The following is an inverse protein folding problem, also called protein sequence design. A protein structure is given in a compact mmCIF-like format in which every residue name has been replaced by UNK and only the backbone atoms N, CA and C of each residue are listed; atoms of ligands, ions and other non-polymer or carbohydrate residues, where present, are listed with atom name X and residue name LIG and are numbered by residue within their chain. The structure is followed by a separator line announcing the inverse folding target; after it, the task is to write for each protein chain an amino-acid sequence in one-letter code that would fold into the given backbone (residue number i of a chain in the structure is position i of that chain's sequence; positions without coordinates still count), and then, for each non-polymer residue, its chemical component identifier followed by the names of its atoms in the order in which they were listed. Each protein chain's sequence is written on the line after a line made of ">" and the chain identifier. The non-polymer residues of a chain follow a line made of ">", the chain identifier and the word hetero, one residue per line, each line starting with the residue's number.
data_IF_229466099300
#
_entry.id   IF_229466099300
#
_cell.length_a   1.000
_cell.length_b   1.000
_cell.length_c   1.000
_cell.angle_alpha   90.00
_cell.angle_beta   90.00
_cell.angle_gamma   90.00
#
_symmetry.space_group_name_H-M   'P 1'
#
loop_
_entity.id
_entity.type
_entity.pdbx_description
1 polymer ?
#
# COMPACT_ATOMS: atom_id res chain seq x y z
N UNK A 1 49.41 51.33 -15.06
CA UNK A 1 47.78 50.98 -14.12
C UNK A 1 48.06 49.36 -14.48
N UNK A 2 49.06 48.67 -14.23
CA UNK A 2 48.87 47.06 -13.43
C UNK A 2 48.49 46.84 -12.14
N UNK A 3 48.11 47.34 -11.58
CA UNK A 3 47.98 47.50 -9.67
C UNK A 3 46.85 46.94 -9.62
N UNK A 4 45.53 46.46 -10.11
CA UNK A 4 44.67 45.97 -10.20
C UNK A 4 44.13 44.51 -10.68
N UNK A 5 45.00 44.11 -10.85
CA UNK A 5 44.98 42.73 -11.75
C UNK A 5 45.04 41.32 -10.33
N UNK A 6 44.69 40.31 -10.53
CA UNK A 6 44.58 39.18 -9.83
C UNK A 6 45.69 38.23 -9.76
N UNK A 7 46.28 37.59 -9.35
CA UNK A 7 47.03 36.33 -9.18
C UNK A 7 46.18 35.17 -9.70
N UNK A 8 46.46 34.45 -10.22
CA UNK A 8 45.63 33.08 -10.66
C UNK A 8 45.06 32.37 -9.35
N UNK A 9 46.26 32.74 -8.22
CA UNK A 9 46.10 31.91 -7.23
C UNK A 9 44.66 32.79 -6.01
N UNK A 10 44.85 34.17 -6.53
CA UNK A 10 44.13 34.98 -5.56
C UNK A 10 42.59 35.11 -6.67
N UNK A 11 42.89 35.07 -7.66
CA UNK A 11 41.47 34.89 -8.34
C UNK A 11 40.62 33.45 -8.42
N UNK A 12 41.69 32.50 -8.22
CA UNK A 12 40.68 31.21 -8.03
C UNK A 12 39.88 31.16 -6.68
N UNK A 13 40.60 31.87 -5.75
CA UNK A 13 39.76 31.80 -4.35
C UNK A 13 38.43 32.64 -4.63
N UNK A 14 38.83 33.86 -5.09
CA UNK A 14 37.57 34.99 -5.59
C UNK A 14 36.47 34.17 -5.87
N UNK A 15 36.75 33.20 -7.13
CA UNK A 15 35.93 32.90 -8.48
C UNK A 15 35.63 31.68 -7.49
N UNK A 16 36.16 30.73 -6.58
CA UNK A 16 35.31 29.64 -6.05
C UNK A 16 36.06 28.15 -7.02
N UNK A 17 37.08 28.61 -8.20
CA UNK A 17 37.90 27.37 -9.09
C UNK A 17 38.95 27.10 -8.30
N UNK A 18 39.49 26.07 -8.33
CA UNK A 18 40.65 25.48 -8.12
C UNK A 18 42.07 26.31 -9.39
N UNK A 19 43.26 26.33 -9.33
CA UNK A 19 44.11 26.82 -10.25
C UNK A 19 44.17 25.52 -11.43
N UNK A 20 44.08 25.14 -11.00
CA UNK A 20 44.20 23.53 -12.38
C UNK A 20 42.83 23.91 -13.35
N UNK A 21 41.38 24.33 -12.59
CA UNK A 21 40.36 24.19 -13.66
C UNK A 21 40.24 25.45 -13.98
N UNK A 22 41.06 26.71 -13.59
CA UNK A 22 41.39 27.90 -14.22
C UNK A 22 42.32 27.40 -15.45
N UNK A 23 43.72 27.06 -15.22
CA UNK A 23 44.26 26.57 -16.38
C UNK A 23 43.44 25.63 -18.07
N UNK A 24 42.92 24.72 -17.37
CA UNK A 24 41.69 23.95 -17.94
C UNK A 24 40.68 25.24 -19.22
N UNK A 25 40.25 25.72 -18.12
CA UNK A 25 39.29 27.02 -18.31
C UNK A 25 39.85 27.69 -19.62
N UNK A 26 41.15 27.98 -19.41
CA UNK A 26 42.16 29.04 -20.52
C UNK A 26 41.89 28.26 -21.60
N UNK A 27 42.32 26.85 -21.95
CA UNK A 27 42.39 26.16 -22.66
C UNK A 27 41.37 25.53 -23.41
N UNK A 28 40.25 25.93 -22.80
CA UNK A 28 38.68 25.39 -23.15
C UNK A 28 38.10 26.82 -23.66
N UNK A 29 39.07 28.09 -23.67
CA UNK A 29 38.03 29.06 -24.06
C UNK A 29 36.95 29.47 -23.11
N UNK A 30 37.42 29.05 -21.98
CA UNK A 30 35.60 28.96 -21.05
C UNK A 30 35.81 30.31 -19.99
N UNK A 31 37.22 30.44 -20.02
CA UNK A 31 37.72 31.70 -19.10
C UNK A 31 39.09 32.47 -19.09
N UNK A 32 39.74 33.10 -20.10
CA UNK A 32 40.78 33.18 -20.47
C UNK A 32 41.68 34.39 -19.58
N UNK A 33 42.30 34.30 -19.59
CA UNK A 33 43.22 35.57 -18.44
C UNK A 33 43.70 36.49 -19.45
N UNK A 34 43.74 37.93 -18.77
CA UNK A 34 43.74 39.58 -19.35
C UNK A 34 45.45 39.26 -19.65
N UNK A 35 46.12 38.64 -19.26
CA UNK A 35 47.83 38.61 -18.74
C UNK A 35 47.92 37.78 -18.43
N UNK A 36 49.21 37.34 -20.05
CA UNK A 36 49.54 36.24 -19.32
C UNK A 36 51.50 36.39 -20.06
N UNK A 37 51.97 36.24 -18.58
CA UNK A 37 53.55 36.72 -18.96
C UNK A 37 54.09 35.92 -19.76
N UNK A 38 55.10 36.36 -20.97
CA UNK A 38 55.42 35.55 -22.10
C UNK A 38 56.95 35.05 -21.70
N UNK A 39 57.31 35.52 -20.72
CA UNK A 39 58.84 34.62 -20.11
C UNK A 39 58.51 33.59 -18.96
N UNK A 40 57.05 33.73 -17.83
CA UNK A 40 57.14 32.44 -16.95
C UNK A 40 56.18 32.31 -17.41
N UNK A 41 54.63 32.48 -18.47
CA UNK A 41 53.88 32.03 -18.44
C UNK A 41 52.64 32.20 -17.47
N UNK A 42 53.40 33.30 -16.55
CA UNK A 42 52.10 33.52 -15.75
C UNK A 42 51.08 34.09 -15.96
N UNK A 43 49.27 33.77 -15.16
CA UNK A 43 48.36 34.09 -15.76
C UNK A 43 47.83 35.27 -14.60
N UNK A 44 47.35 36.32 -15.35
CA UNK A 44 46.93 37.30 -14.29
C UNK A 44 45.15 37.45 -14.81
N UNK A 45 44.56 38.13 -14.27
CA UNK A 45 42.60 38.06 -14.05
C UNK A 45 42.38 39.03 -13.98
N UNK A 46 41.40 40.08 -14.55
CA UNK A 46 41.01 41.47 -14.17
C UNK A 46 39.55 40.62 -12.58
N UNK A 47 39.48 42.28 -11.80
CA UNK A 47 38.57 41.93 -10.64
C UNK A 47 36.91 41.33 -11.24
N UNK A 48 36.67 41.96 -12.65
CA UNK A 48 35.60 42.18 -13.44
C UNK A 48 35.25 40.40 -13.55
N UNK A 49 36.13 39.77 -14.07
CA UNK A 49 36.05 38.09 -14.36
C UNK A 49 35.73 37.52 -13.43
N UNK A 50 35.93 37.95 -11.76
CA UNK A 50 35.05 37.14 -10.90
C UNK A 50 33.64 36.92 -10.88
N UNK A 51 32.97 37.82 -11.28
CA UNK A 51 31.54 37.02 -11.90
C UNK A 51 31.29 35.93 -12.43
N UNK A 52 31.88 35.68 -13.77
CA UNK A 52 31.88 34.85 -14.89
C UNK A 52 32.48 33.66 -13.87
N UNK A 53 33.51 33.49 -13.32
CA UNK A 53 34.28 31.86 -12.45
C UNK A 53 33.26 32.09 -11.76
N UNK A 54 32.25 32.76 -10.51
CA UNK A 54 31.10 32.15 -9.77
C UNK A 54 30.19 31.93 -10.61
N UNK A 55 29.98 32.19 -11.76
CA UNK A 55 28.82 31.62 -12.54
C UNK A 55 29.13 30.46 -13.44
N UNK A 56 30.78 29.63 -13.57
CA UNK A 56 31.00 28.78 -14.14
C UNK A 56 31.32 27.66 -13.24
N UNK A 57 31.63 28.40 -12.04
CA UNK A 57 31.79 27.57 -10.93
C UNK A 57 30.53 27.16 -10.24
N UNK A 58 29.40 27.20 -9.96
CA UNK A 58 28.02 27.68 -9.91
C UNK A 58 27.46 25.96 -11.34
N UNK A 59 27.62 26.58 -12.10
CA UNK A 59 27.20 25.67 -13.50
C UNK A 59 27.86 24.45 -13.47
N UNK A 60 29.13 24.39 -12.95
CA UNK A 60 29.94 23.11 -13.06
C UNK A 60 29.93 22.07 -11.87
N UNK A 61 29.00 22.63 -10.79
CA UNK A 61 28.19 22.16 -9.76
C UNK A 61 27.13 21.84 -10.16
N UNK A 62 26.31 22.57 -11.02
CA UNK A 62 25.05 21.73 -11.22
C UNK A 62 25.18 20.55 -12.64
N UNK A 63 26.63 20.42 -12.68
CA UNK A 63 26.69 19.14 -13.35
C UNK A 63 26.38 19.71 -15.27
N UNK A 64 26.76 21.08 -15.73
CA UNK A 64 27.10 21.30 -16.71
C UNK A 64 28.20 21.00 -17.57
N UNK A 65 27.91 20.03 -18.56
CA UNK A 65 29.25 19.99 -19.48
C UNK A 65 29.81 21.39 -20.25
N UNK A 66 31.29 21.57 -20.15
CA UNK A 66 32.15 22.36 -20.91
C UNK A 66 31.60 22.60 -22.02
N UNK A 67 31.19 22.35 -23.36
CA UNK A 67 30.24 23.13 -24.21
C UNK A 67 29.35 23.78 -23.95
N UNK A 68 28.65 23.16 -23.15
CA UNK A 68 27.57 23.78 -22.77
C UNK A 68 27.77 25.36 -22.31
N UNK A 69 28.79 26.04 -21.00
CA UNK A 69 29.42 26.88 -20.40
C UNK A 69 29.53 27.28 -21.62
N UNK A 70 30.76 27.25 -22.69
CA UNK A 70 30.85 27.60 -23.32
C UNK A 70 29.91 28.90 -24.00
N UNK A 71 29.01 28.12 -24.89
CA UNK A 71 27.45 28.60 -25.36
C UNK A 71 26.89 29.53 -24.45
N UNK A 72 26.62 29.42 -23.40
CA UNK A 72 26.08 30.10 -22.36
C UNK A 72 26.73 31.39 -22.16
N UNK A 73 28.15 31.41 -21.63
CA UNK A 73 29.09 32.52 -21.96
C UNK A 73 28.79 33.45 -22.95
N UNK A 74 28.95 32.86 -24.38
CA UNK A 74 28.96 33.37 -25.58
C UNK A 74 27.45 33.83 -26.09
N UNK A 75 26.54 33.84 -25.42
CA UNK A 75 24.93 34.03 -25.81
C UNK A 75 24.56 34.28 -24.40
N UNK A 76 24.46 35.25 -23.87
CA UNK A 76 23.65 35.32 -21.95
C UNK A 76 22.18 35.24 -22.55
N UNK A 77 21.65 35.71 -23.81
CA UNK A 77 20.38 35.84 -23.97
C UNK A 77 19.68 34.46 -24.33
N UNK A 78 20.85 33.31 -24.81
CA UNK A 78 19.97 32.10 -24.67
C UNK A 78 20.53 31.22 -23.85
N UNK A 79 20.76 31.54 -22.64
CA UNK A 79 21.71 30.96 -21.63
C UNK A 79 20.10 30.20 -21.34
N UNK A 80 18.97 30.81 -21.22
CA UNK A 80 17.92 30.11 -20.40
C UNK A 80 17.44 28.79 -21.26
N UNK A 81 17.69 28.56 -22.62
CA UNK A 81 17.24 27.67 -23.25
C UNK A 81 18.13 26.50 -22.85
N UNK A 82 19.86 26.85 -22.85
CA UNK A 82 20.70 25.46 -22.55
C UNK A 82 20.30 25.14 -21.08
N UNK A 83 20.22 25.96 -20.28
CA UNK A 83 20.01 25.65 -18.76
C UNK A 83 18.58 24.70 -18.72
N UNK A 84 17.29 25.36 -19.08
CA UNK A 84 16.38 24.28 -19.23
C UNK A 84 16.60 23.10 -19.83
N UNK A 85 17.14 23.20 -21.12
CA UNK A 85 17.57 21.30 -21.97
C UNK A 85 18.29 20.70 -20.31
N UNK A 86 19.30 21.21 -19.81
CA UNK A 86 20.16 20.73 -18.99
C UNK A 86 19.38 20.23 -17.80
N UNK A 87 18.21 21.10 -17.38
CA UNK A 87 17.19 21.04 -16.06
C UNK A 87 16.55 19.69 -16.53
N UNK A 88 15.50 19.51 -17.76
CA UNK A 88 14.56 18.68 -18.39
C UNK A 88 15.87 16.75 -18.26
N UNK A 89 16.67 17.17 -18.85
CA UNK A 89 17.40 16.03 -18.81
C UNK A 89 17.91 15.46 -17.69
N UNK A 90 18.40 16.35 -16.35
CA UNK A 90 18.76 15.69 -14.94
C UNK A 90 17.29 15.33 -14.69
N UNK A 91 16.13 16.00 -14.77
CA UNK A 91 14.78 15.71 -14.25
C UNK A 91 14.53 14.05 -14.67
N UNK A 92 15.18 13.76 -16.15
CA UNK A 92 14.47 12.84 -16.81
C UNK A 92 15.92 11.34 -16.05
N UNK A 93 16.69 12.01 -15.89
CA UNK A 93 17.69 10.94 -15.45
C UNK A 93 17.43 10.51 -14.34
N UNK A 94 16.76 11.86 -13.31
CA UNK A 94 16.11 11.28 -11.41
C UNK A 94 15.14 10.58 -12.22
N UNK A 95 14.53 10.99 -12.60
CA UNK A 95 13.12 9.80 -12.88
C UNK A 95 13.43 8.50 -13.33
N UNK A 96 14.07 7.93 -14.19
CA UNK A 96 14.88 6.88 -14.88
C UNK A 96 15.50 6.56 -13.44
N UNK A 97 16.57 7.28 -12.87
CA UNK A 97 17.72 6.34 -11.73
C UNK A 97 16.40 5.78 -10.59
N UNK A 98 15.16 6.52 -10.19
CA UNK A 98 14.11 5.80 -9.66
C UNK A 98 13.17 5.47 -9.49
N UNK A 99 12.77 4.83 -11.27
CA UNK A 99 11.99 3.62 -11.62
C UNK A 99 13.35 2.37 -11.48
N UNK A 100 14.33 2.34 -12.32
CA UNK A 100 15.33 1.44 -11.91
C UNK A 100 15.14 1.01 -10.24
N UNK A 101 15.77 1.96 -8.87
CA UNK A 101 15.64 1.63 -7.93
C UNK A 101 14.34 0.62 -7.58
N UNK A 102 12.73 1.40 -7.80
CA UNK A 102 11.52 0.60 -7.38
C UNK A 102 11.37 -0.86 -7.86
N UNK A 103 11.83 -0.71 -9.79
CA UNK A 103 11.82 -2.17 -10.16
C UNK A 103 12.77 -3.03 -9.40
N UNK A 104 14.06 -3.02 -9.22
CA UNK A 104 15.08 -3.92 -7.98
C UNK A 104 14.42 -4.09 -6.58
N UNK A 105 13.97 -2.97 -6.23
CA UNK A 105 13.21 -3.31 -5.26
C UNK A 105 12.18 -4.27 -4.79
N UNK A 106 11.57 -3.81 -6.01
CA UNK A 106 10.23 -5.33 -6.45
C UNK A 106 10.68 -6.57 -6.98
N UNK A 107 11.68 -6.73 -7.38
CA UNK A 107 12.44 -8.17 -7.29
C UNK A 107 12.99 -8.28 -6.18
N UNK A 108 13.61 -7.81 -5.53
CA UNK A 108 14.02 -8.28 -4.18
C UNK A 108 13.26 -8.38 -2.82
N UNK A 109 12.14 -7.59 -2.66
CA UNK A 109 10.81 -8.19 -1.79
C UNK A 109 9.53 -8.97 -2.46
N UNK A 110 9.88 -9.56 -3.71
CA UNK A 110 8.34 -10.51 -4.41
C UNK A 110 7.36 -9.47 -3.83
N UNK A 111 7.49 -8.41 -3.97
CA UNK A 111 6.39 -6.87 -3.89
C UNK A 111 4.70 -7.38 -5.03
N UNK A 112 3.51 -7.22 -4.60
CA UNK A 112 2.78 -7.39 -5.30
C UNK A 112 2.27 -5.67 -5.27
N UNK A 113 1.60 -4.80 -6.08
CA UNK A 113 1.47 -3.52 -6.44
C UNK A 113 0.10 -3.28 -7.19
N UNK A 114 -1.06 -2.64 -6.68
CA UNK A 114 -2.21 -1.98 -7.68
C UNK A 114 -2.50 -1.06 -6.77
N UNK A 115 -3.86 -0.12 -7.72
CA UNK A 115 -4.16 0.92 -6.91
C UNK A 115 -5.70 0.44 -6.29
N UNK A 116 -6.68 0.66 -5.52
CA UNK A 116 -8.06 0.60 -4.90
C UNK A 116 -8.40 1.91 -4.45
N UNK A 117 -9.81 1.53 -4.94
CA UNK A 117 -10.68 2.44 -4.21
C UNK A 117 -10.47 2.89 -3.41
N UNK A 118 -10.62 3.69 -2.06
CA UNK A 118 -10.86 3.67 -0.95
C UNK A 118 -11.69 3.55 -0.19
N UNK A 119 -12.95 3.94 -0.65
CA UNK A 119 -14.47 3.62 0.02
C UNK A 119 -14.56 1.92 -0.09
N UNK A 120 -14.42 1.41 -1.15
CA UNK A 120 -13.94 -0.21 -1.65
C UNK A 120 -13.15 -0.50 -0.17
N UNK A 121 -11.74 -0.51 -0.22
CA UNK A 121 -10.89 -1.25 0.64
C UNK A 121 -11.88 -0.33 2.43
N UNK A 122 -12.07 0.30 2.58
CA UNK A 122 -12.29 0.22 4.34
C UNK A 122 -13.71 -0.33 4.09
N UNK A 123 -14.90 -0.43 3.46
CA UNK A 123 -15.65 -1.42 3.38
C UNK A 123 -15.24 -3.00 3.49
N UNK A 124 -14.52 -3.24 2.91
CA UNK A 124 -14.08 -4.75 2.79
C UNK A 124 -12.82 -5.06 4.55
N UNK A 125 -12.36 -4.05 4.52
CA UNK A 125 -11.89 -4.07 6.17
C UNK A 125 -12.80 -4.32 6.99
N UNK A 126 -13.82 -3.24 7.27
CA UNK A 126 -14.72 -3.24 8.15
C UNK A 126 -15.25 -4.51 8.51
N UNK A 127 -15.80 -4.71 7.05
CA UNK A 127 -16.31 -6.27 6.79
C UNK A 127 -15.82 -7.62 7.51
N UNK A 128 -14.54 -7.71 7.24
CA UNK A 128 -13.50 -9.08 8.08
C UNK A 128 -13.34 -8.32 9.54
N UNK A 129 -12.96 -7.72 9.75
CA UNK A 129 -12.29 -6.72 10.68
C UNK A 129 -13.10 -7.29 12.03
N UNK A 130 -14.49 -7.39 11.95
CA UNK A 130 -15.24 -7.79 13.50
C UNK A 130 -14.70 -8.97 13.48
N UNK A 131 -13.94 -10.43 12.81
CA UNK A 131 -13.50 -11.62 12.60
C UNK A 131 -12.70 -11.72 13.26
N UNK A 132 -11.56 -11.03 13.57
CA UNK A 132 -10.47 -11.16 14.03
C UNK A 132 -10.55 -11.07 15.09
N UNK A 133 -9.36 -12.06 16.13
CA UNK A 133 -9.20 -12.04 17.88
C UNK A 133 -8.23 -11.08 17.96
N UNK A 134 -8.24 -10.14 18.81
CA UNK A 134 -6.71 -9.23 18.99
C UNK A 134 -5.88 -9.78 20.04
N UNK A 135 -6.35 -11.13 20.78
CA UNK A 135 -5.34 -12.20 21.97
C UNK A 135 -5.46 -13.25 21.68
N UNK A 136 -5.77 -13.84 20.34
CA UNK A 136 -5.06 -15.16 20.17
C UNK A 136 -3.38 -15.44 20.12
N UNK A 137 -3.04 -15.83 21.46
CA UNK A 137 -1.41 -16.21 21.54
C UNK A 137 -1.15 -17.84 21.09
N UNK A 138 -2.20 -18.75 20.83
CA UNK A 138 -2.17 -19.76 19.80
C UNK A 138 -1.55 -19.84 18.86
N UNK A 139 -1.93 -18.57 17.90
CA UNK A 139 -1.88 -18.46 16.50
C UNK A 139 -1.61 -17.02 16.12
N UNK A 140 -0.02 -16.34 15.89
CA UNK A 140 0.15 -14.94 15.89
C UNK A 140 -0.10 -14.77 14.31
N UNK A 141 -0.52 -15.39 14.05
CA UNK A 141 -1.68 -14.82 12.32
C UNK A 141 -2.60 -14.77 12.75
N UNK A 142 -3.12 -14.81 13.45
CA UNK A 142 -4.79 -14.50 13.94
C UNK A 142 -4.72 -13.14 14.46
N UNK A 143 -3.74 -12.45 14.78
CA UNK A 143 -3.75 -11.01 15.22
C UNK A 143 -4.01 -9.92 14.36
N UNK A 144 -4.49 -10.46 12.60
CA UNK A 144 -4.48 -9.42 11.71
C UNK A 144 -5.18 -10.02 10.91
N UNK A 145 -5.00 -9.07 9.52
CA UNK A 145 -6.08 -9.12 8.71
C UNK A 145 -5.06 -10.03 7.32
N UNK A 146 -5.54 -11.01 7.05
CA UNK A 146 -4.48 -11.75 5.89
C UNK A 146 -5.21 -10.57 4.88
N UNK A 147 -4.07 -10.17 4.02
CA UNK A 147 -4.60 -9.80 2.46
C UNK A 147 -3.56 -10.50 1.69
N UNK A 148 -4.73 -10.96 0.56
CA UNK A 148 -4.13 -11.74 -0.34
C UNK A 148 -4.25 -10.83 -2.05
N UNK A 149 -3.31 -10.68 -2.21
CA UNK A 149 -3.10 -9.83 -3.82
C UNK A 149 -3.01 -10.80 -4.82
N UNK A 150 -4.05 -11.35 -5.55
CA UNK A 150 -4.25 -12.02 -6.96
C UNK A 150 -3.72 -11.47 -8.07
N UNK A 151 -3.36 -10.82 -8.46
CA UNK A 151 -3.92 -10.08 -10.00
C UNK A 151 -4.74 -8.70 -9.77
N UNK A 152 -6.06 -9.08 -10.76
CA UNK A 152 -6.99 -7.78 -10.33
C UNK A 152 -7.71 -7.91 -8.97
N UNK A 153 -7.32 -8.94 -8.31
CA UNK A 153 -8.33 -9.08 -6.72
C UNK A 153 -7.69 -9.19 -5.26
N UNK A 154 -7.82 -7.87 -4.59
CA UNK A 154 -7.52 -8.32 -3.31
C UNK A 154 -8.41 -8.61 -2.44
N UNK A 155 -7.92 -9.85 -1.84
CA UNK A 155 -8.55 -10.81 -0.95
C UNK A 155 -8.33 -10.59 0.47
N UNK A 156 -9.23 -9.56 1.45
CA UNK A 156 -9.22 -9.74 2.87
C UNK A 156 -9.82 -10.95 3.47
N UNK A 157 -9.38 -11.74 4.43
CA UNK A 157 -9.51 -12.63 5.11
C UNK A 157 -9.29 -12.13 6.74
N UNK A 158 -10.90 -12.08 7.98
CA UNK A 158 -10.09 -11.91 9.08
C UNK A 158 -10.75 -13.45 9.47
N UNK A 159 -9.69 -13.77 10.89
CA UNK A 159 -10.66 -15.04 11.22
C UNK A 159 -10.21 -15.08 12.56
N UNK A 160 -10.89 -16.36 13.64
CA UNK A 160 -10.80 -16.64 14.74
C UNK A 160 -11.08 -17.95 14.68
N UNK A 161 -11.05 -18.82 15.99
CA UNK A 161 -11.32 -19.94 16.24
C UNK A 161 -12.14 -20.63 16.43
N UNK A 162 -13.63 -19.42 15.67
CA UNK A 162 -15.08 -19.72 15.71
C UNK A 162 -15.83 -19.32 14.39
N UNK A 163 -15.09 -18.31 13.85
CA UNK A 163 -15.39 -17.63 12.81
C UNK A 163 -14.24 -17.37 11.89
N UNK A 164 -14.80 -16.79 10.70
CA UNK A 164 -13.61 -16.56 9.34
C UNK A 164 -15.72 -15.09 8.44
N UNK A 165 -14.58 -14.06 7.77
CA UNK A 165 -14.95 -13.44 7.19
C UNK A 165 -14.11 -12.96 6.14
N UNK A 166 -14.39 -13.23 4.44
CA UNK A 166 -13.93 -12.79 3.49
C UNK A 166 -14.53 -11.48 2.45
N UNK A 167 -14.06 -10.72 2.79
CA UNK A 167 -14.17 -9.58 1.60
C UNK A 167 -13.08 -9.40 0.21
N UNK A 168 -13.74 -8.63 -0.60
CA UNK A 168 -12.90 -9.23 -2.05
C UNK A 168 -13.23 -7.03 -2.71
N UNK A 169 -11.85 -6.61 -3.15
CA UNK A 169 -11.31 -5.50 -3.21
C UNK A 169 -10.86 -5.55 -5.13
N UNK A 170 -11.72 -4.73 -5.96
CA UNK A 170 -11.23 -4.54 -7.24
C UNK A 170 -9.78 -4.04 -7.21
N UNK A 171 -8.86 -3.98 -8.28
CA UNK A 171 -7.45 -3.62 -8.18
C UNK A 171 -7.17 -3.41 -9.19
N UNK A 172 -7.23 -1.99 -9.34
CA UNK A 172 -6.06 -1.57 -10.99
C UNK A 172 -4.77 -1.66 -11.24
N UNK A 173 -4.24 -1.68 -12.51
CA UNK A 173 -3.12 -1.94 -12.70
C UNK A 173 -2.30 -2.85 -12.02
N UNK A 174 -2.34 -3.77 -12.10
CA UNK A 174 -1.92 -4.87 -10.46
C UNK A 174 -0.49 -5.04 -11.09
N UNK A 175 0.78 -5.52 -10.36
CA UNK A 175 2.31 -5.77 -10.95
C UNK A 175 2.39 -6.56 -9.70
N UNK A 176 3.55 -7.66 -10.08
CA UNK A 176 4.16 -8.09 -9.37
C UNK A 176 3.74 -9.67 -9.63
N UNK A 177 4.11 -10.95 -8.73
CA UNK A 177 3.71 -11.94 -8.36
C UNK A 177 2.30 -12.13 -6.97
N UNK A 178 1.57 -13.32 -7.00
CA UNK A 178 0.56 -13.39 -6.08
C UNK A 178 1.08 -13.59 -4.78
N UNK A 179 0.62 -12.37 -3.56
CA UNK A 179 1.47 -12.01 -2.61
C UNK A 179 0.37 -12.35 -1.32
N UNK A 180 0.54 -13.33 -0.28
CA UNK A 180 0.06 -13.21 0.98
C UNK A 180 0.79 -12.77 1.96
N UNK A 181 0.19 -11.52 2.70
CA UNK A 181 0.78 -10.89 4.15
C UNK A 181 0.03 -10.62 4.94
N UNK A 182 0.02 -10.68 6.64
CA UNK A 182 -1.14 -10.55 7.45
C UNK A 182 -0.25 -8.93 7.87
N UNK A 183 -1.65 -8.07 7.63
CA UNK A 183 -1.79 -6.86 7.88
C UNK A 183 -1.94 -6.25 9.74
N UNK A 184 -1.47 -5.91 10.13
CA UNK A 184 -1.42 -6.02 11.71
C UNK A 184 -2.56 -5.19 12.76
N UNK A 185 -3.27 -5.57 13.52
CA UNK A 185 -4.94 -4.73 13.26
C UNK A 185 -4.52 -3.22 13.69
N UNK A 186 -3.03 -2.51 14.69
CA UNK A 186 -2.84 -0.86 14.08
C UNK A 186 -3.16 -0.62 13.19
N UNK A 187 -2.36 -1.29 12.11
CA UNK A 187 -2.91 -0.46 10.83
C UNK A 187 -4.34 -0.39 9.79
N UNK A 188 -4.75 -1.68 10.30
CA UNK A 188 -6.12 -2.04 9.84
C UNK A 188 -7.41 -0.65 10.57
N UNK A 189 -6.86 -0.66 11.70
CA UNK A 189 -7.23 0.26 12.63
C UNK A 189 -7.15 1.69 12.11
N UNK A 190 -6.05 2.28 11.53
CA UNK A 190 -5.98 3.63 11.37
C UNK A 190 -6.10 3.73 10.11
N UNK A 191 -6.71 2.62 9.44
CA UNK A 191 -6.92 2.59 7.89
C UNK A 191 -8.73 3.03 8.10
N UNK A 192 -8.98 2.68 9.07
CA UNK A 192 -10.71 2.62 9.38
C UNK A 192 -11.13 4.47 9.64
N UNK A 193 -10.50 4.40 10.75
CA UNK A 193 -10.07 5.60 11.51
C UNK A 193 -10.06 6.93 10.23
N UNK A 194 -9.08 6.75 9.81
CA UNK A 194 -8.39 7.55 8.71
C UNK A 194 -9.55 8.63 7.18
N UNK A 195 -10.29 6.80 7.49
CA UNK A 195 -11.64 7.24 5.91
C UNK A 195 -10.83 7.93 4.75
N UNK A 196 -10.09 7.32 4.28
CA UNK A 196 -9.48 8.18 3.15
C UNK A 196 -10.55 7.95 2.03
N UNK A 197 -10.10 9.02 1.26
CA UNK A 197 -11.17 8.70 -0.20
C UNK A 197 -10.61 9.30 -1.50
N UNK A 198 -10.57 8.63 -2.59
CA UNK A 198 -10.40 8.61 -3.86
C UNK A 198 -9.47 7.33 -4.06
N UNK A 199 -9.49 6.83 -5.25
CA UNK A 199 -7.95 5.81 -5.60
C UNK A 199 -6.74 6.53 -5.46
N UNK A 200 -5.97 5.13 -4.34
CA UNK A 200 -4.35 5.27 -4.32
C UNK A 200 -4.05 3.49 -4.09
N UNK A 201 -2.46 4.03 -3.86
CA UNK A 201 -2.07 2.93 -4.23
C UNK A 201 -1.87 2.02 -3.14
N UNK A 202 -1.59 0.45 -3.14
CA UNK A 202 -1.14 -0.23 -1.96
C UNK A 202 -0.04 -1.53 -2.90
N UNK A 203 0.58 -1.10 -1.71
CA UNK A 203 2.29 -2.18 -1.93
C UNK A 203 1.89 -3.11 -0.96
N UNK A 204 2.11 -4.43 -1.37
CA UNK A 204 1.93 -5.80 -0.13
C UNK A 204 3.57 -6.43 -0.56
N UNK A 205 4.15 -6.75 0.62
CA UNK A 205 5.36 -7.82 0.53
C UNK A 205 5.75 -8.31 1.79
N UNK A 206 6.84 -9.10 1.72
CA UNK A 206 7.28 -9.84 2.80
C UNK A 206 7.73 -8.58 4.07
N UNK A 207 8.02 -7.88 3.67
CA UNK A 207 8.27 -6.47 4.57
C UNK A 207 8.13 -5.51 4.91
N UNK A 208 6.83 -5.53 3.97
CA UNK A 208 5.93 -4.58 3.85
C UNK A 208 4.13 -4.55 3.14
N UNK A 209 3.44 -3.81 4.41
CA UNK A 209 2.54 -3.50 3.92
C UNK A 209 2.13 -2.21 4.17
N UNK A 210 2.02 -1.31 2.64
CA UNK A 210 1.45 -0.25 2.87
C UNK A 210 0.48 0.10 1.98
N UNK A 211 -0.96 0.41 2.58
CA UNK A 211 -2.41 0.85 2.03
C UNK A 211 -2.96 2.11 2.28
N UNK A 212 -2.57 2.83 1.04
CA UNK A 212 -3.30 4.25 1.01
C UNK A 212 -1.75 5.08 1.80
N UNK A 213 -0.85 4.95 0.92
CA UNK A 213 0.09 5.57 2.47
C UNK A 213 0.19 5.13 4.10
N UNK A 214 -0.27 4.16 4.55
CA UNK A 214 0.09 3.89 5.94
C UNK A 214 0.26 2.64 5.75
N UNK A 215 2.05 2.99 6.39
CA UNK A 215 2.91 1.62 6.32
C UNK A 215 2.63 0.78 7.34
N UNK A 216 3.25 -0.20 7.38
CA UNK A 216 3.69 -1.07 8.44
C UNK A 216 4.20 -2.64 8.20
N UNK A 217 5.18 -3.25 8.77
CA UNK A 217 5.88 -4.59 8.68
C UNK A 217 4.64 -5.62 8.74
N UNK A 218 4.50 -6.59 8.12
CA UNK A 218 3.83 -7.65 7.92
C UNK A 218 3.65 -8.67 9.36
N UNK A 219 2.72 -9.09 10.27
CA UNK A 219 3.24 -9.70 11.14
C UNK A 219 4.12 -11.21 10.45
N UNK A 220 4.58 -11.40 11.24
CA UNK A 220 5.89 -12.69 10.54
C UNK A 220 5.24 -13.77 11.15
N UNK A 221 3.56 -14.44 10.45
CA UNK A 221 3.51 -15.82 10.88
C UNK A 221 2.54 -16.45 9.74
N UNK A 222 2.33 -17.71 9.83
CA UNK A 222 1.41 -18.47 9.13
C UNK A 222 0.34 -18.20 9.39
N UNK A 223 -0.78 -18.15 8.12
CA UNK A 223 -2.08 -17.44 8.35
C UNK A 223 -2.87 -19.00 7.67
N UNK A 224 -3.64 -19.72 8.41
CA UNK A 224 -4.77 -21.35 8.15
C UNK A 224 -4.96 -21.06 6.65
N UNK A 225 -4.64 -21.87 5.99
CA UNK A 225 -5.29 -22.11 4.50
C UNK A 225 -6.47 -22.28 4.95
N UNK A 226 -7.97 -20.78 4.35
CA UNK A 226 -9.18 -20.92 4.47
C UNK A 226 -9.91 -21.40 3.05
N UNK A 227 -8.72 -21.81 2.46
CA UNK A 227 -9.21 -21.82 0.61
C UNK A 227 -10.63 -23.13 0.64
N UNK A 228 -10.03 -24.29 1.09
CA UNK A 228 -11.41 -25.35 1.57
C UNK A 228 -12.82 -24.60 1.65
N UNK A 229 -12.33 -23.97 2.93
CA UNK A 229 -13.53 -23.32 3.23
C UNK A 229 -14.78 -22.13 2.58
N UNK A 230 -13.93 -22.02 1.15
CA UNK A 230 -14.80 -20.91 0.55
C UNK A 230 -15.45 -21.63 -0.86
N UNK A 231 -15.40 -23.03 -0.79
CA UNK A 231 -15.95 -24.07 -2.06
C UNK A 231 -17.74 -23.88 -1.69
N UNK A 232 -17.94 -23.44 -3.30
CA UNK A 232 -19.58 -23.32 -3.32
C UNK A 232 -20.22 -24.46 -2.78
N UNK A 233 -20.81 -24.59 -1.47
CA UNK A 233 -21.55 -25.79 -0.64
C UNK A 233 -23.09 -26.23 -1.87
N UNK A 234 -23.25 -27.36 -1.90
CA UNK A 234 -24.30 -27.79 -2.00
C UNK A 234 -25.38 -27.52 -1.03
N UNK A 235 -25.36 -26.93 -0.71
CA UNK A 235 -26.10 -26.16 0.95
C UNK A 235 -27.51 -25.64 0.58
N UNK A 236 -28.22 -26.10 1.75
CA UNK A 236 -29.74 -25.58 1.68
C UNK A 236 -29.45 -23.85 1.85
N UNK A 237 -30.12 -23.11 1.21
CA UNK A 237 -29.94 -21.12 1.65
C UNK A 237 -31.03 -21.02 1.03
N UNK A 238 -31.24 -19.79 2.04
CA UNK A 238 -32.73 -19.20 1.96
C UNK A 238 -32.18 -17.66 2.17
N UNK A 239 -32.86 -16.29 1.78
CA UNK A 239 -32.76 -15.24 1.49
C UNK A 239 -33.64 -14.57 2.40
N UNK A 240 -33.21 -13.46 3.18
CA UNK A 240 -34.13 -12.83 4.36
C UNK A 240 -33.44 -11.49 4.43
N UNK A 241 -34.35 -10.56 4.90
CA UNK A 241 -34.17 -9.19 5.18
C UNK A 241 -33.15 -9.18 6.55
N UNK A 242 -32.17 -8.24 6.15
CA UNK A 242 -31.11 -7.98 7.11
C UNK A 242 -31.51 -7.44 8.68
N UNK A 243 -32.48 -6.68 8.51
CA UNK A 243 -33.57 -5.74 9.84
C UNK A 243 -34.15 -6.81 10.59
N UNK A 244 -35.08 -7.73 9.62
CA UNK A 244 -35.97 -8.56 9.88
C UNK A 244 -34.91 -9.83 10.72
N UNK A 245 -33.85 -10.29 10.09
CA UNK A 245 -33.13 -10.72 11.29
C UNK A 245 -32.23 -10.42 12.27
N UNK A 246 -31.92 -9.20 12.58
CA UNK A 246 -31.20 -8.77 13.19
C UNK A 246 -32.59 -8.47 14.68
N UNK A 247 -33.50 -8.36 13.89
CA UNK A 247 -34.82 -8.23 15.03
C UNK A 247 -35.19 -9.46 15.80
N UNK A 248 -34.93 -10.63 14.96
CA UNK A 248 -35.30 -11.93 15.18
C UNK A 248 -33.84 -12.44 16.34
N UNK A 249 -32.81 -11.79 16.14
CA UNK A 249 -32.03 -12.97 16.83
C UNK A 249 -32.00 -12.02 18.15
N UNK A 250 -31.88 -10.63 18.14
CA UNK A 250 -31.90 -10.17 18.98
C UNK A 250 -32.53 -10.45 20.51
N UNK A 251 -34.09 -10.74 20.01
CA UNK A 251 -35.04 -11.48 20.98
C UNK A 251 -35.03 -12.56 21.54
N UNK A 252 -33.63 -13.56 20.92
CA UNK A 252 -33.12 -14.78 21.12
C UNK A 252 -32.21 -14.60 22.32
N UNK A 253 -31.60 -15.67 23.28
CA UNK A 253 -30.73 -16.36 24.03
C UNK A 253 -29.24 -16.26 23.34
N UNK A 254 -28.27 -16.27 24.14
CA UNK A 254 -26.63 -16.09 23.28
C UNK A 254 -26.45 -17.44 22.44
N UNK A 255 -27.60 -18.68 22.22
CA UNK A 255 -27.25 -19.38 21.01
C UNK A 255 -28.68 -19.81 20.26
N UNK A 256 -28.07 -19.89 19.22
CA UNK A 256 -29.51 -19.83 18.18
C UNK A 256 -29.05 -20.96 17.33
N UNK A 257 -30.24 -21.74 16.58
CA UNK A 257 -30.60 -22.75 16.23
C UNK A 257 -31.26 -22.48 14.79
N UNK A 258 -30.40 -22.54 13.83
CA UNK A 258 -31.12 -21.44 11.99
C UNK A 258 -31.73 -22.58 11.59
N UNK A 259 -32.87 -22.83 11.17
CA UNK A 259 -33.61 -23.62 10.20
C UNK A 259 -33.93 -22.51 9.42
N UNK A 260 -33.50 -23.02 8.00
CA UNK A 260 -33.86 -22.84 6.54
C UNK A 260 -35.14 -23.36 5.91
N UNK A 261 -35.86 -22.59 5.44
CA UNK A 261 -37.04 -23.07 4.90
C UNK A 261 -37.20 -22.61 3.22
N UNK A 262 -37.93 -23.50 2.39
CA UNK A 262 -37.35 -22.69 0.83
C UNK A 262 -37.60 -21.23 0.84
N UNK A 263 -38.32 -20.36 1.51
CA UNK A 263 -38.30 -18.80 0.99
C UNK A 263 -38.18 -18.38 3.05
N UNK A 264 -37.91 -18.46 4.13
CA UNK A 264 -37.95 -18.40 5.58
C UNK A 264 -36.49 -18.67 6.10
N UNK A 265 -36.07 -17.95 6.94
CA UNK A 265 -34.62 -17.96 7.55
C UNK A 265 -35.76 -17.97 9.26
N UNK A 266 -35.75 -19.07 9.80
CA UNK A 266 -36.26 -18.77 11.16
C UNK A 266 -34.68 -19.16 12.10
N UNK A 267 -34.93 -18.42 13.13
CA UNK A 267 -33.62 -18.23 14.48
C UNK A 267 -34.72 -18.58 15.48
N UNK A 268 -34.12 -19.95 16.37
CA UNK A 268 -35.03 -20.13 17.40
C UNK A 268 -33.94 -20.35 18.49
N UNK A 269 -34.64 -20.44 19.83
CA UNK A 269 -33.95 -20.82 20.83
C UNK A 269 -33.48 -22.63 20.77
N UNK A 270 -32.32 -23.29 21.50
CA UNK A 270 -32.04 -24.81 21.37
C UNK A 270 -33.54 -25.31 21.83
N UNK A 271 -33.78 -26.38 20.95
CA UNK A 271 -34.78 -27.25 21.53
C UNK A 271 -34.58 -28.54 21.80
N UNK A 272 -34.93 -29.49 22.99
CA UNK A 272 -33.99 -30.93 23.05
C UNK A 272 -34.03 -32.14 21.93
N UNK A 273 -34.01 -31.39 20.89
CA UNK A 273 -33.69 -32.14 19.49
C UNK A 273 -32.90 -31.69 18.69
N UNK A 274 -32.09 -30.26 19.14
CA UNK A 274 -31.50 -29.48 18.30
C UNK A 274 -29.64 -30.30 18.66
N UNK A 275 -29.02 -30.44 17.80
CA UNK A 275 -27.71 -31.16 18.28
C UNK A 275 -26.50 -29.89 18.01
N UNK A 276 -26.67 -28.98 17.31
CA UNK A 276 -25.93 -27.99 16.77
C UNK A 276 -26.53 -26.24 16.65
N UNK A 277 -26.21 -25.56 17.50
CA UNK A 277 -26.44 -23.85 17.60
C UNK A 277 -25.45 -23.16 17.02
N UNK A 278 -25.56 -21.80 16.97
CA UNK A 278 -24.80 -20.64 16.73
C UNK A 278 -24.70 -19.80 17.79
N UNK A 279 -23.01 -19.07 17.87
CA UNK A 279 -23.04 -17.72 18.70
C UNK A 279 -24.53 -16.52 18.26
N UNK A 280 -25.27 -16.11 18.52
CA UNK A 280 -26.14 -15.44 18.55
C UNK A 280 -25.19 -14.35 17.97
N UNK A 281 -23.97 -13.74 18.94
CA UNK A 281 -23.31 -12.92 18.81
C UNK A 281 -22.48 -12.62 17.28
N UNK A 282 -21.58 -14.01 17.01
CA UNK A 282 -20.99 -14.16 15.63
C UNK A 282 -22.29 -14.00 14.25
N UNK A 283 -23.49 -14.43 14.08
CA UNK A 283 -24.62 -14.74 13.76
C UNK A 283 -24.52 -13.09 13.34
N UNK A 284 -25.17 -12.27 14.64
CA UNK A 284 -25.36 -11.00 14.21
C UNK A 284 -24.20 -10.08 13.63
N UNK A 285 -23.01 -10.09 13.80
CA UNK A 285 -21.53 -9.48 13.46
C UNK A 285 -21.62 -9.91 11.95
N UNK A 286 -21.91 -11.24 11.91
CA UNK A 286 -21.85 -11.43 10.34
C UNK A 286 -23.18 -10.70 9.45
N UNK A 287 -24.36 -10.57 9.88
CA UNK A 287 -25.30 -9.87 9.20
C UNK A 287 -25.08 -8.57 9.08
N UNK A 288 -24.65 -7.69 10.12
CA UNK A 288 -24.31 -6.35 9.99
C UNK A 288 -22.76 -6.15 8.90
N UNK A 289 -22.11 -7.09 9.31
CA UNK A 289 -21.15 -6.47 8.19
C UNK A 289 -20.83 -7.11 7.05
N UNK A 290 -22.27 -7.45 6.47
CA UNK A 290 -22.70 -7.76 5.43
C UNK A 290 -22.93 -6.37 4.35
N UNK A 291 -23.67 -5.61 4.93
CA UNK A 291 -23.82 -4.07 4.78
C UNK A 291 -25.02 -4.46 3.47
N UNK A 292 -26.11 -5.17 3.73
CA UNK A 292 -26.82 -5.47 2.94
C UNK A 292 -27.99 -4.85 3.32
N UNK A 293 -29.24 -4.87 2.27
CA UNK A 293 -30.54 -4.79 2.72
C UNK A 293 -30.91 -6.35 2.70
N UNK A 294 -30.42 -7.66 2.07
CA UNK A 294 -31.34 -8.95 2.04
C UNK A 294 -29.85 -9.81 2.75
N UNK A 295 -29.66 -10.82 2.92
CA UNK A 295 -28.13 -11.35 3.15
C UNK A 295 -29.46 -12.95 2.84
N UNK A 296 -28.26 -13.84 1.81
CA UNK A 296 -28.30 -15.04 2.08
C UNK A 296 -27.73 -16.41 3.07
N UNK A 297 -28.20 -16.49 3.84
CA UNK A 297 -28.11 -17.98 4.77
C UNK A 297 -28.12 -18.90 4.13
N UNK A 298 -26.68 -19.98 4.09
CA UNK A 298 -26.59 -21.31 3.76
C UNK A 298 -25.95 -22.11 4.89
N UNK A 299 -26.61 -23.31 5.17
CA UNK A 299 -25.89 -24.14 6.15
C UNK A 299 -25.46 -25.37 5.32
N UNK A 300 -24.22 -25.42 5.65
CA UNK A 300 -23.15 -26.70 4.64
C UNK A 300 -23.17 -27.87 5.17
N UNK A 301 -24.20 -29.00 5.13
CA UNK A 301 -24.15 -30.61 5.35
C UNK A 301 -24.01 -30.56 6.70
N UNK A 302 -23.19 -31.90 6.78
CA UNK A 302 -23.39 -32.68 7.87
C UNK A 302 -22.34 -31.91 8.74
N UNK A 303 -21.53 -31.00 8.59
CA UNK A 303 -20.80 -30.17 9.56
C UNK A 303 -21.38 -29.19 9.72
N UNK A 304 -22.56 -28.36 9.80
CA UNK A 304 -23.11 -27.15 9.37
C UNK A 304 -22.36 -26.08 9.90
N UNK A 305 -21.70 -25.97 8.90
CA UNK A 305 -21.06 -24.44 9.01
C UNK A 305 -22.13 -23.53 8.30
N UNK A 306 -22.34 -22.35 9.15
CA UNK A 306 -23.29 -21.13 9.02
C UNK A 306 -22.49 -19.98 7.78
N UNK A 307 -22.84 -20.06 6.50
CA UNK A 307 -22.42 -18.69 5.51
C UNK A 307 -23.66 -18.14 5.01
N UNK A 308 -22.99 -16.74 5.77
CA UNK A 308 -23.62 -15.29 5.30
C UNK A 308 -23.08 -14.98 4.28
N UNK A 309 -23.76 -14.40 3.36
CA UNK A 309 -23.44 -13.69 1.89
C UNK A 309 -24.87 -12.62 1.97
N UNK A 310 -23.82 -11.29 1.69
CA UNK A 310 -24.71 -10.16 0.95
C UNK A 310 -25.25 -10.58 -0.70
N UNK A 311 -26.02 -10.16 -1.27
CA UNK A 311 -27.08 -10.79 -2.19
C UNK A 311 -26.48 -10.44 -4.05
N UNK A 312 -25.68 -9.04 -3.48
CA UNK A 312 -25.17 -8.25 -4.37
C UNK A 312 -23.77 -8.59 -4.64
N UNK A 313 -22.93 -9.26 -3.61
CA UNK A 313 -21.56 -9.57 -3.91
C UNK A 313 -21.39 -10.93 -2.84
N UNK A 314 -21.97 -12.01 -3.47
CA UNK A 314 -21.85 -13.53 -3.41
C UNK A 314 -20.54 -13.94 -3.05
N UNK A 315 -19.16 -13.15 -3.46
CA UNK A 315 -18.05 -13.14 -3.34
C UNK A 315 -17.59 -13.29 -1.97
N UNK A 316 -18.06 -11.94 -1.15
CA UNK A 316 -18.19 -11.77 0.30
C UNK A 316 -18.54 -12.94 1.08
N UNK A 317 -18.27 -13.36 2.08
CA UNK A 317 -18.66 -14.12 3.06
C UNK A 317 -18.20 -14.20 4.42
N UNK A 318 -19.33 -14.38 5.23
CA UNK A 318 -18.87 -14.46 6.74
C UNK A 318 -19.47 -15.96 6.85
N UNK A 319 -18.67 -16.76 7.92
CA UNK A 319 -18.55 -18.65 7.86
C UNK A 319 -18.75 -18.36 9.67
N UNK A 320 -19.63 -18.71 10.11
CA UNK A 320 -19.66 -19.12 11.34
C UNK A 320 -19.69 -20.13 12.04
N UNK A 321 -18.91 -20.65 12.85
CA UNK A 321 -18.74 -22.33 12.94
C UNK A 321 -19.86 -22.71 14.20
N UNK A 322 -20.56 -24.02 13.93
CA UNK A 322 -21.60 -24.56 14.70
C UNK A 322 -20.69 -24.44 16.19
N UNK A 323 -21.74 -24.70 17.41
CA UNK A 323 -21.34 -25.02 18.81
C UNK A 323 -22.33 -26.25 19.14
N UNK A 324 -21.73 -27.18 19.56
CA UNK A 324 -22.43 -28.56 20.00
C UNK A 324 -23.32 -28.66 20.91
N UNK A 325 -24.70 -28.60 21.15
CA UNK A 325 -25.62 -28.73 22.23
C UNK A 325 -25.51 -29.74 22.63
N UNK A 326 -25.53 -30.22 24.07
CA UNK A 326 -24.79 -31.05 25.17
C UNK A 326 -26.58 -31.68 24.41
N UNK A 327 -26.42 -33.39 24.88
CA UNK A 327 -27.46 -34.17 24.92
C UNK A 327 -27.67 -34.06 26.66
N UNK A 328 -29.06 -32.89 26.85
CA UNK A 328 -29.23 -33.36 28.22
C UNK A 328 -29.41 -34.91 28.49
N UNK A 329 -28.18 -35.59 29.13
CA UNK A 329 -28.86 -36.92 29.50
C UNK A 329 -29.75 -36.55 31.02
N UNK A 330 -31.11 -37.25 30.24
CA UNK A 330 -32.04 -37.25 31.65
C UNK A 330 -31.37 -38.31 32.53
N UNK A 331 -31.08 -37.57 33.91
CA UNK A 331 -31.15 -38.08 34.76
C UNK A 331 -32.65 -38.86 35.35
N UNK A 332 -32.71 -39.80 34.70
CA UNK A 332 -33.95 -40.27 35.43
C UNK A 332 -33.29 -41.56 36.65
#
# INVERSE_FOLDING_TARGET
>A
MHDDLLSIGAFARAGGLPVSALRFYDAAGVLRPVHVDRATGYRWYAPAQVGTARLVASLRQAGLPVPDLVAVLAAPDAAGTVLDRHRGRLEADLAAATRHLEAARALLLRTARGTVDAADLVRAVTAVRHAVAATDSTWPGLTGVLLHLDGPTLRLVGCDRHRLALATVPVRDPSGPPVRVVAPLPLVDALVTAAPSGAGPITLGTHVVDVLGLTSEPVAAPYPDYAPLLAPPQARASTVGSDALVASASAAGDVLVVRLDHDDVRLTAPGPRDVLGYSRTFVLDAVRAAHAEHVTLAVEGDRSVLRVTATHRAQDASLVMPIRLQERRTAA
#
